data_IF_321276563808
#
_entry.id   IF_321276563808
#
_cell.length_a   1.000
_cell.length_b   1.000
_cell.length_c   1.000
_cell.angle_alpha   90.00
_cell.angle_beta   90.00
_cell.angle_gamma   90.00
#
_symmetry.space_group_name_H-M   'P 1'
#
loop_
_entity.id
_entity.type
_entity.pdbx_description
1 polymer ?
#
# COMPACT_ATOMS: atom_id res chain seq x y z
N UNK A 1 0.04 14.19 5.97
CA UNK A 1 0.68 14.14 4.91
C UNK A 1 1.26 15.38 3.65
N UNK A 2 1.92 15.58 3.16
CA UNK A 2 2.38 16.37 1.61
C UNK A 2 2.85 15.97 1.00
N UNK A 3 2.80 16.60 -0.01
CA UNK A 3 3.32 16.54 -1.21
C UNK A 3 3.40 17.76 -2.43
N UNK A 4 4.54 18.29 -3.18
CA UNK A 4 4.63 19.51 -3.67
C UNK A 4 4.07 19.11 -5.18
N UNK A 5 3.33 19.83 -6.13
CA UNK A 5 2.80 19.53 -7.23
C UNK A 5 3.11 20.24 -8.49
N UNK A 6 3.37 21.86 -7.49
CA UNK A 6 4.55 22.29 -8.88
C UNK A 6 5.74 23.19 -7.39
N UNK A 7 6.47 24.08 -7.67
CA UNK A 7 7.42 24.69 -6.92
C UNK A 7 6.15 25.49 -5.88
N UNK A 8 5.30 26.26 -6.13
CA UNK A 8 4.31 26.96 -5.21
C UNK A 8 3.62 26.52 -4.88
N UNK A 9 2.68 24.85 -4.98
CA UNK A 9 1.63 24.40 -4.97
C UNK A 9 1.78 23.34 -4.36
N UNK A 10 1.31 23.17 -2.73
CA UNK A 10 1.79 22.23 -2.09
C UNK A 10 0.11 20.97 -1.77
N UNK A 11 -0.14 19.98 -2.28
CA UNK A 11 -1.10 19.05 -1.92
C UNK A 11 -1.25 18.30 -0.49
N UNK A 12 -2.36 18.09 0.49
CA UNK A 12 -2.18 18.22 1.59
C UNK A 12 -2.95 17.13 1.76
N UNK A 13 -2.78 16.19 2.65
CA UNK A 13 -4.01 15.28 3.17
C UNK A 13 -4.14 15.66 5.16
N UNK A 14 -5.36 15.65 4.87
CA UNK A 14 -5.76 15.79 6.89
C UNK A 14 -6.78 14.75 7.36
N UNK A 15 -6.03 14.49 7.70
CA UNK A 15 -7.24 12.52 7.94
C UNK A 15 -8.81 12.87 8.59
N UNK A 16 -8.86 14.13 9.58
CA UNK A 16 -10.07 14.07 9.62
C UNK A 16 -11.14 15.58 8.60
N UNK A 17 -9.95 16.35 7.86
CA UNK A 17 -10.83 17.88 7.19
C UNK A 17 -10.76 17.24 6.03
N UNK A 18 -9.55 16.02 4.79
CA UNK A 18 -9.88 15.73 3.80
C UNK A 18 -8.13 16.48 3.18
N UNK A 19 -8.97 16.12 1.42
CA UNK A 19 -7.61 16.85 1.13
C UNK A 19 -7.70 18.18 0.93
N UNK A 20 -6.19 18.51 0.44
CA UNK A 20 -6.31 20.66 -0.15
C UNK A 20 -4.94 20.87 -0.95
N UNK A 21 -5.50 21.68 -1.67
CA UNK A 21 -4.32 22.32 -2.29
C UNK A 21 -4.34 23.27 -1.85
N UNK A 22 -2.96 24.14 -1.21
CA UNK A 22 -2.82 25.10 -1.10
C UNK A 22 -1.29 25.99 -1.99
N UNK A 23 -1.93 27.09 -2.56
CA UNK A 23 -0.75 27.97 -2.71
C UNK A 23 -0.27 28.95 -2.23
N UNK A 24 1.28 28.81 -2.26
CA UNK A 24 2.17 29.43 -1.48
C UNK A 24 2.52 30.84 -2.29
N UNK A 25 3.07 31.77 -1.64
CA UNK A 25 4.12 33.24 -2.33
C UNK A 25 5.03 32.35 -2.37
N UNK A 26 5.99 33.28 -3.65
CA UNK A 26 7.30 33.25 -3.73
C UNK A 26 8.56 33.03 -2.64
N UNK A 27 8.25 33.54 -1.65
CA UNK A 27 8.86 33.47 -0.49
C UNK A 27 8.47 32.31 0.74
N UNK A 28 7.67 31.07 0.03
CA UNK A 28 6.83 30.60 0.81
C UNK A 28 6.59 30.54 2.28
N UNK A 29 6.33 31.99 2.66
CA UNK A 29 6.18 32.52 3.72
C UNK A 29 4.43 32.74 4.23
N UNK A 30 3.69 32.28 3.17
CA UNK A 30 2.28 32.96 2.91
C UNK A 30 1.52 32.01 2.18
N UNK A 31 0.23 31.39 2.46
CA UNK A 31 -0.61 30.55 1.68
C UNK A 31 -1.55 31.54 0.78
N UNK A 32 -1.44 31.62 -0.14
CA UNK A 32 -2.16 32.64 -1.06
C UNK A 32 -3.92 32.16 -1.54
N UNK A 33 -3.78 30.91 -1.85
CA UNK A 33 -4.83 29.88 -1.88
C UNK A 33 -5.28 28.99 -1.26
N UNK A 34 -6.55 28.48 -0.65
CA UNK A 34 -6.60 27.04 -0.26
C UNK A 34 -7.94 26.70 -1.15
N UNK A 35 -7.81 25.66 -1.91
CA UNK A 35 -8.63 24.63 -2.26
C UNK A 35 -8.79 23.47 -1.64
N UNK A 36 -9.99 23.42 -1.22
CA UNK A 36 -10.45 21.91 -0.64
C UNK A 36 -11.04 20.69 -2.02
N UNK A 37 -10.29 19.98 -1.98
CA UNK A 37 -11.01 18.75 -3.10
C UNK A 37 -12.27 17.93 -2.08
N UNK A 38 -13.29 18.06 -3.08
CA UNK A 38 -14.67 16.96 -2.80
C UNK A 38 -14.80 15.66 -3.45
N UNK A 39 -13.61 15.99 -4.43
CA UNK A 39 -13.76 14.45 -5.28
C UNK A 39 -13.54 13.19 -4.69
N UNK A 40 -12.75 13.28 -3.31
CA UNK A 40 -12.46 12.56 -2.32
C UNK A 40 -13.04 12.06 -0.92
N UNK A 41 -12.84 11.56 -0.41
CA UNK A 41 -13.56 11.19 1.21
C UNK A 41 -12.26 11.69 1.68
N UNK A 42 -12.51 12.37 3.36
CA UNK A 42 -11.20 11.82 4.18
C UNK A 42 -11.09 10.40 4.68
N UNK A 43 -9.70 9.55 4.67
CA UNK A 43 -9.62 8.90 5.86
C UNK A 43 -8.61 8.57 6.73
N UNK A 44 -9.29 7.60 7.86
CA UNK A 44 -8.22 7.53 8.31
C UNK A 44 -6.65 6.81 8.22
N UNK A 45 -5.90 7.36 8.58
CA UNK A 45 -4.41 7.28 8.44
C UNK A 45 -4.18 6.98 7.02
N UNK A 46 -4.82 8.00 6.09
CA UNK A 46 -4.54 8.32 4.83
C UNK A 46 -3.61 9.32 4.47
N UNK A 47 -2.77 8.56 3.39
CA UNK A 47 -1.47 9.58 2.62
C UNK A 47 -1.75 10.16 1.12
N UNK A 48 -0.58 11.21 1.17
CA UNK A 48 -0.52 11.30 -0.53
C UNK A 48 0.74 11.04 -0.39
N UNK A 49 1.21 10.88 -2.03
CA UNK A 49 2.68 10.57 -1.92
C UNK A 49 2.62 10.88 -3.85
N UNK A 50 3.77 11.28 -4.64
CA UNK A 50 4.47 11.48 -5.72
C UNK A 50 4.86 9.94 -6.02
N UNK A 51 4.58 9.76 -7.38
CA UNK A 51 4.50 8.62 -7.98
C UNK A 51 4.69 8.64 -9.51
N UNK A 52 5.51 8.57 -9.72
CA UNK A 52 5.99 9.17 -11.47
C UNK A 52 5.64 10.84 -11.25
N UNK A 53 5.03 11.08 -12.27
CA UNK A 53 4.38 12.28 -12.34
C UNK A 53 2.69 12.41 -11.95
N UNK A 54 2.66 11.19 -11.23
CA UNK A 54 1.30 11.58 -10.81
C UNK A 54 1.13 11.47 -9.35
N UNK A 55 0.44 12.58 -8.68
CA UNK A 55 0.21 12.56 -7.05
C UNK A 55 -1.05 11.61 -6.74
N UNK A 56 -0.85 10.65 -6.09
CA UNK A 56 -1.65 10.08 -5.44
C UNK A 56 -2.40 10.32 -4.00
N UNK A 57 -3.18 10.23 -3.87
CA UNK A 57 -4.02 10.05 -2.59
C UNK A 57 -4.59 8.59 -2.03
N UNK A 58 -4.06 8.00 -1.00
CA UNK A 58 -4.92 6.19 -0.99
C UNK A 58 -5.65 6.89 0.90
N UNK A 59 -6.92 5.88 1.02
CA UNK A 59 -7.31 6.04 2.24
C UNK A 59 -8.36 4.34 2.07
N UNK A 60 -9.34 4.24 2.54
CA UNK A 60 -9.70 2.85 3.06
C UNK A 60 -10.63 2.93 1.78
N UNK A 61 -11.05 3.49 0.98
CA UNK A 61 -11.82 3.63 -0.31
C UNK A 61 -11.25 3.06 -1.34
N UNK A 62 -10.15 3.17 -1.33
CA UNK A 62 -8.91 2.68 -2.56
C UNK A 62 -7.64 4.03 -2.56
N UNK A 63 -7.21 3.79 -3.64
CA UNK A 63 -6.29 4.94 -4.24
C UNK A 63 -7.13 5.65 -5.12
N UNK A 64 -6.61 6.92 -5.27
CA UNK A 64 -6.87 7.92 -6.24
C UNK A 64 -5.64 8.87 -7.14
N UNK A 65 -6.09 9.11 -7.75
CA UNK A 65 -4.65 10.23 -8.78
C UNK A 65 -5.68 11.30 -8.99
N UNK A 66 -4.87 12.62 -8.80
CA UNK A 66 -5.20 14.11 -9.02
C UNK A 66 -4.58 14.25 -10.75
N UNK A 67 -6.26 14.21 -11.52
CA UNK A 67 -6.17 14.86 -12.68
C UNK A 67 -5.79 16.63 -12.79
N UNK A 68 -5.10 16.77 -13.45
CA UNK A 68 -4.50 18.09 -13.30
C UNK A 68 -5.74 18.69 -14.63
N UNK A 69 -5.70 18.58 -15.04
CA UNK A 69 -6.82 18.74 -16.19
C UNK A 69 -8.21 19.20 -15.57
N UNK A 70 -8.42 18.53 -14.93
CA UNK A 70 -9.89 18.28 -14.31
C UNK A 70 -10.06 19.17 -12.88
N UNK A 71 -8.67 19.28 -12.60
CA UNK A 71 -8.42 19.02 -10.96
C UNK A 71 -9.06 18.54 -9.91
N UNK A 72 -9.25 17.00 -10.31
CA UNK A 72 -9.95 16.07 -9.61
C UNK A 72 -9.27 15.15 -8.67
N UNK A 73 -9.58 14.13 -7.94
CA UNK A 73 -9.46 13.11 -8.23
C UNK A 73 -10.16 11.79 -8.72
N UNK A 74 -9.46 11.33 -9.62
CA UNK A 74 -10.19 9.82 -10.13
C UNK A 74 -9.38 8.47 -9.62
N UNK A 75 -10.33 7.49 -9.10
CA UNK A 75 -9.96 6.37 -8.70
C UNK A 75 -8.88 5.54 -9.63
N UNK A 76 -8.20 5.06 -9.31
CA UNK A 76 -6.80 4.45 -10.05
C UNK A 76 -6.86 3.09 -9.36
N UNK A 77 -8.34 2.45 -10.67
CA UNK A 77 -8.95 1.03 -10.34
C UNK A 77 -7.34 -0.33 -9.91
N UNK A 78 -6.16 -0.85 -10.48
CA UNK A 78 -5.64 -1.07 -10.62
C UNK A 78 -5.30 -0.88 -9.13
N UNK A 79 -4.84 0.25 -8.49
CA UNK A 79 -4.24 -0.12 -7.39
C UNK A 79 -4.96 0.26 -6.14
N UNK A 80 -6.23 0.12 -6.44
CA UNK A 80 -7.41 0.44 -5.47
C UNK A 80 -7.59 -1.27 -5.11
N UNK A 81 -7.46 -1.83 -5.92
CA UNK A 81 -7.89 -3.63 -5.69
C UNK A 81 -6.48 -4.10 -4.54
N UNK A 82 -5.22 -3.36 -4.38
CA UNK A 82 -4.24 -3.73 -3.16
C UNK A 82 -5.42 -3.57 -1.49
N UNK A 83 -6.42 -2.67 -1.69
CA UNK A 83 -6.74 -2.31 -0.28
C UNK A 83 -8.35 -3.21 -0.57
N UNK A 84 -8.30 -4.29 0.63
CA UNK A 84 -9.84 -4.41 0.79
C UNK A 84 -10.09 -3.81 2.07
N UNK A 85 -11.47 -4.08 2.54
CA UNK A 85 -11.89 -3.29 3.68
C UNK A 85 -11.63 -3.72 4.91
N UNK A 86 -11.19 -5.71 4.59
CA UNK A 86 -10.61 -6.52 5.63
C UNK A 86 -9.21 -6.69 5.61
N UNK A 87 -8.44 -6.00 4.79
CA UNK A 87 -6.73 -6.12 4.30
C UNK A 87 -6.31 -4.52 4.22
N UNK A 88 -7.39 -3.40 4.64
CA UNK A 88 -6.85 -2.07 5.18
C UNK A 88 -6.60 -2.29 6.66
N UNK A 89 -4.88 -1.38 6.35
CA UNK A 89 -4.45 -1.14 7.86
C UNK A 89 -4.41 0.57 7.76
N UNK A 90 -3.66 1.19 6.82
CA UNK A 90 -3.56 2.24 6.51
C UNK A 90 -3.50 2.99 5.24
N UNK A 91 -3.78 3.94 4.35
CA UNK A 91 -3.41 4.60 3.04
C UNK A 91 -2.44 4.97 2.98
N UNK A 92 -0.95 4.25 4.10
CA UNK A 92 0.14 5.44 3.61
C UNK A 92 0.74 4.40 2.14
N UNK A 93 1.24 5.48 1.58
CA UNK A 93 2.08 5.25 0.66
C UNK A 93 3.27 5.75 0.73
N UNK A 94 4.31 5.07 0.51
CA UNK A 94 5.74 5.13 0.66
C UNK A 94 6.76 4.94 -0.87
N UNK A 95 6.80 5.97 -1.42
CA UNK A 95 7.77 6.25 -2.69
C UNK A 95 9.67 6.56 -2.36
N UNK A 96 9.98 6.12 -3.14
CA UNK A 96 11.85 5.95 -2.56
C UNK A 96 12.60 6.17 -4.19
N UNK A 97 13.27 6.66 -4.00
CA UNK A 97 14.32 7.19 -4.94
C UNK A 97 14.66 5.96 -6.38
N UNK A 98 13.79 4.81 -6.18
CA UNK A 98 13.41 3.69 -6.70
C UNK A 98 12.87 3.76 -7.97
N UNK A 99 11.47 4.35 -7.95
CA UNK A 99 10.71 4.49 -9.15
C UNK A 99 9.41 3.33 -8.66
N UNK A 100 9.96 2.74 -7.09
CA UNK A 100 8.85 2.23 -6.48
C UNK A 100 7.88 2.64 -5.57
N UNK A 101 6.52 2.27 -5.61
CA UNK A 101 5.40 2.47 -4.91
C UNK A 101 4.57 1.25 -3.64
N UNK A 102 5.13 1.70 -2.39
CA UNK A 102 4.81 0.72 -1.47
C UNK A 102 3.49 0.63 -0.71
N UNK A 103 2.94 -0.11 -0.25
CA UNK A 103 1.63 -0.26 0.39
C UNK A 103 1.62 -1.24 1.34
N UNK A 104 0.80 -0.74 2.73
CA UNK A 104 1.21 -1.51 4.12
C UNK A 104 -0.19 -2.28 4.14
N UNK A 105 -0.58 -3.66 3.77
CA UNK A 105 -1.85 -3.95 4.56
C UNK A 105 -1.60 -5.06 5.36
N UNK A 106 -2.89 -5.59 6.46
CA UNK A 106 -2.91 -6.52 7.23
C UNK A 106 -1.79 -7.96 7.07
N UNK A 107 -2.12 -8.27 5.57
CA UNK A 107 -1.21 -9.69 5.57
C UNK A 107 0.00 -9.44 4.84
N UNK A 108 0.31 -8.27 4.38
CA UNK A 108 1.57 -7.89 3.58
C UNK A 108 2.01 -6.51 3.15
N UNK A 109 3.08 -6.83 2.63
CA UNK A 109 3.54 -5.50 1.94
C UNK A 109 3.60 -5.51 0.66
N UNK A 110 3.41 -4.93 -0.48
CA UNK A 110 2.69 -4.60 -1.96
C UNK A 110 3.75 -3.67 -2.22
N UNK A 111 4.69 -4.34 -3.64
CA UNK A 111 5.31 -3.13 -3.73
C UNK A 111 5.05 -2.75 -5.40
N UNK A 112 5.13 -1.73 -6.23
CA UNK A 112 4.82 -1.61 -7.29
C UNK A 112 5.97 -0.87 -8.21
N UNK A 113 6.12 -1.39 -9.34
CA UNK A 113 6.59 -0.94 -9.96
C UNK A 113 6.26 -0.46 -11.51
N UNK A 114 6.06 0.27 -12.41
CA UNK A 114 6.49 0.52 -13.90
C UNK A 114 6.53 -0.45 -14.41
N UNK A 115 5.68 -1.61 -15.59
CA UNK A 115 6.79 -1.81 -16.62
C UNK A 115 7.38 -1.33 -17.47
N UNK A 116 8.53 -1.07 -17.61
CA UNK A 116 8.83 -0.82 -19.19
C UNK A 116 8.07 -1.17 -20.28
N UNK A 117 7.99 -0.22 -21.10
CA UNK A 117 7.23 -0.02 -22.39
C UNK A 117 5.89 0.16 -22.32
N UNK A 118 5.29 -0.07 -21.17
CA UNK A 118 3.42 -0.39 -21.14
C UNK A 118 3.38 0.83 -20.22
N UNK A 119 1.72 0.86 -19.91
CA UNK A 119 1.32 2.03 -18.64
C UNK A 119 0.92 0.78 -17.72
N UNK A 120 1.52 -0.09 -17.99
CA UNK A 120 0.91 -1.10 -16.46
C UNK A 120 1.71 -1.45 -15.56
N UNK A 121 1.34 -1.85 -14.26
CA UNK A 121 2.11 -2.13 -12.88
C UNK A 121 2.69 -3.82 -13.10
N UNK A 122 3.49 -3.91 -12.46
CA UNK A 122 4.10 -5.21 -11.51
C UNK A 122 4.12 -4.81 -10.62
N UNK A 123 2.87 -5.75 -9.91
CA UNK A 123 2.43 -5.76 -8.21
C UNK A 123 2.75 -6.73 -7.82
N UNK A 124 4.25 -6.65 -6.85
CA UNK A 124 4.57 -8.12 -5.79
C UNK A 124 4.25 -7.60 -4.53
N UNK A 125 3.26 -8.45 -3.90
CA UNK A 125 3.29 -8.80 -2.40
C UNK A 125 4.01 -10.14 -1.56
N UNK A 126 4.85 -9.06 -0.44
CA UNK A 126 5.39 -10.08 0.38
C UNK A 126 4.21 -10.29 1.50
N UNK A 127 3.93 -11.62 1.85
CA UNK A 127 3.19 -11.88 3.15
C UNK A 127 3.99 -12.12 4.44
N UNK A 128 3.80 -10.70 4.65
CA UNK A 128 4.69 -10.64 6.05
C UNK A 128 3.18 -9.82 6.90
N UNK A 129 2.32 -10.34 7.92
CA UNK A 129 1.35 -10.06 8.79
C UNK A 129 1.95 -9.22 9.64
N UNK A 130 1.11 -7.96 9.72
CA UNK A 130 1.40 -6.46 10.31
C UNK A 130 1.57 -7.00 11.95
N UNK A 131 1.50 -8.10 12.59
CA UNK A 131 1.55 -8.83 14.05
C UNK A 131 3.24 -9.29 13.72
N UNK A 132 3.61 -9.39 12.80
CA UNK A 132 5.41 -9.48 12.94
C UNK A 132 5.37 -8.79 12.55
N UNK A 133 5.59 -7.69 11.72
CA UNK A 133 6.08 -6.53 11.51
C UNK A 133 6.36 -5.67 12.39
N UNK A 134 5.32 -4.77 13.82
CA UNK A 134 5.35 -4.56 14.74
C UNK A 134 5.04 -3.15 14.37
N UNK A 135 4.57 -2.45 13.15
CA UNK A 135 4.90 -1.36 12.36
C UNK A 135 3.75 -0.41 13.46
N UNK A 136 3.73 0.87 13.43
CA UNK A 136 2.54 1.86 13.90
C UNK A 136 2.15 2.33 12.65
N UNK A 137 0.54 2.02 12.62
CA UNK A 137 -0.46 2.00 11.46
C UNK A 137 -0.21 3.95 11.28
N UNK A 138 0.10 4.40 9.82
CA UNK A 138 0.12 4.90 9.27
C UNK A 138 1.83 5.89 9.99
N UNK A 139 2.41 5.26 9.57
CA UNK A 139 4.07 5.67 9.93
C UNK A 139 4.68 4.46 9.40
N UNK A 140 4.22 3.74 8.88
CA UNK A 140 5.04 2.47 7.87
C UNK A 140 6.05 3.20 7.10
N UNK A 141 7.27 3.00 7.19
CA UNK A 141 8.45 3.36 6.28
C UNK A 141 9.01 2.54 5.66
N UNK A 142 9.72 3.05 4.28
CA UNK A 142 10.62 2.01 3.67
C UNK A 142 11.91 3.05 3.20
N UNK A 143 13.18 2.53 3.55
CA UNK A 143 14.39 3.26 3.34
C UNK A 143 15.05 2.43 2.39
N UNK A 144 15.48 2.92 1.37
CA UNK A 144 16.52 2.21 0.24
C UNK A 144 17.95 2.00 0.71
N UNK A 145 18.37 0.76 0.92
CA UNK A 145 19.73 0.56 1.12
C UNK A 145 20.90 0.57 -0.33
N UNK A 146 19.99 -0.31 -0.99
CA UNK A 146 20.50 -0.29 -2.50
C UNK A 146 19.54 -0.75 -3.34
N UNK A 147 19.95 -1.29 -5.10
CA UNK A 147 19.08 -1.72 -5.65
C UNK A 147 18.07 -2.71 -5.15
N UNK A 148 18.21 -3.75 -4.12
CA UNK A 148 17.42 -4.51 -4.35
C UNK A 148 17.18 -4.74 -2.54
N UNK A 149 17.84 -4.43 -1.88
CA UNK A 149 17.56 -4.12 -0.70
C UNK A 149 16.98 -2.96 -0.19
N UNK A 150 16.16 -3.21 0.92
CA UNK A 150 14.76 -1.77 2.01
C UNK A 150 15.27 -1.88 3.19
N UNK A 151 15.17 -1.28 4.00
CA UNK A 151 15.46 -1.44 5.53
C UNK A 151 14.19 -0.83 5.55
N UNK A 152 13.22 -1.32 6.85
CA UNK A 152 11.69 -0.77 7.28
C UNK A 152 12.03 -1.01 9.04
N UNK A 153 11.43 0.17 9.52
CA UNK A 153 11.57 0.35 10.62
C UNK A 153 10.33 -0.44 11.88
N UNK A 154 10.89 -0.86 12.17
CA UNK A 154 9.37 -1.26 13.50
C UNK A 154 9.23 -0.45 14.96
N UNK A 155 8.35 -0.79 16.17
CA UNK A 155 8.44 -0.60 17.53
C UNK A 155 9.44 -0.95 17.92
N UNK A 156 10.47 -2.22 17.63
CA UNK A 156 11.42 -2.60 18.57
C UNK A 156 12.50 -2.93 17.91
N UNK A 157 12.98 -2.60 16.54
CA UNK A 157 14.31 -3.29 16.20
C UNK A 157 13.49 -2.55 14.12
N UNK A 158 14.14 -3.65 13.50
CA UNK A 158 13.80 -2.63 11.64
C UNK A 158 13.84 -4.59 11.10
N UNK A 159 13.51 -4.75 9.85
CA UNK A 159 13.76 -5.99 9.35
C UNK A 159 14.57 -5.26 7.66
N UNK A 160 14.86 -6.08 7.13
CA UNK A 160 15.23 -6.03 5.83
C UNK A 160 14.58 -7.02 5.02
N UNK A 161 13.79 -5.99 3.97
CA UNK A 161 13.18 -6.56 2.50
C UNK A 161 14.20 -6.72 1.49
N UNK A 162 14.49 -7.91 0.72
CA UNK A 162 15.02 -7.95 -0.40
C UNK A 162 14.27 -8.35 -1.59
N UNK A 163 14.10 -7.33 -2.31
CA UNK A 163 13.27 -7.54 -3.38
C UNK A 163 13.84 -8.86 -4.36
N UNK A 164 15.05 -9.09 -4.80
CA UNK A 164 15.08 -10.12 -5.87
C UNK A 164 14.39 -11.35 -5.10
N UNK A 165 14.71 -12.31 -3.86
CA UNK A 165 14.35 -13.17 -3.59
C UNK A 165 12.96 -12.98 -2.81
N UNK A 166 12.24 -12.98 -3.69
CA UNK A 166 10.88 -13.25 -3.41
C UNK A 166 10.47 -14.85 -3.85
N UNK A 167 10.65 -15.80 -3.36
CA UNK A 167 9.60 -17.24 -3.66
C UNK A 167 8.85 -17.02 -3.61
N UNK A 168 7.97 -18.07 -4.69
CA UNK A 168 6.84 -17.96 -4.80
C UNK A 168 6.46 -19.14 -3.82
N UNK A 169 6.29 -18.75 -2.45
CA UNK A 169 6.24 -20.05 -1.82
C UNK A 169 4.80 -20.80 -1.99
N UNK A 170 5.25 -21.86 -3.01
CA UNK A 170 3.75 -22.99 -2.91
C UNK A 170 3.70 -23.81 -1.28
N UNK A 171 2.22 -23.47 -1.14
CA UNK A 171 1.91 -23.78 0.15
C UNK A 171 0.84 -25.02 -0.07
N UNK A 172 1.37 -26.58 0.15
CA UNK A 172 0.96 -27.56 0.35
C UNK A 172 0.21 -27.93 1.67
N UNK A 173 -0.97 -27.86 1.17
CA UNK A 173 -2.25 -27.86 1.81
C UNK A 173 -2.26 -29.67 2.66
N UNK A 174 -1.54 -30.12 3.79
CA UNK A 174 -1.87 -31.74 3.78
C UNK A 174 -2.55 -31.48 5.32
N UNK A 175 -4.24 -32.99 4.86
CA UNK A 175 -4.73 -33.07 5.85
C UNK A 175 -4.60 -33.74 6.61
N UNK A 176 -4.04 -33.42 7.58
CA UNK A 176 -3.50 -34.21 9.18
C UNK A 176 -4.44 -35.03 9.50
N UNK A 177 -5.93 -34.63 9.99
CA UNK A 177 -6.93 -35.13 10.37
C UNK A 177 -7.71 -34.94 10.23
N UNK A 178 -9.08 -35.60 10.49
CA UNK A 178 -10.66 -34.96 10.43
C UNK A 178 -11.48 -35.53 11.86
N UNK A 179 -12.43 -35.06 12.44
CA UNK A 179 -12.80 -34.91 13.09
C UNK A 179 -14.55 -35.39 12.91
N UNK A 180 -15.30 -36.21 13.31
CA UNK A 180 -16.36 -36.54 13.32
C UNK A 180 -16.93 -36.32 14.47
N UNK A 181 -17.68 -35.34 14.83
CA UNK A 181 -18.22 -35.26 16.07
C UNK A 181 -17.23 -34.76 17.19
N UNK A 182 -17.11 -35.66 18.62
CA UNK A 182 -16.21 -35.89 19.72
C UNK A 182 -15.18 -36.73 19.62
N UNK A 183 -15.24 -37.49 18.49
CA UNK A 183 -13.97 -38.66 17.88
C UNK A 183 -12.71 -38.09 17.17
N UNK A 184 -11.93 -38.31 17.69
CA UNK A 184 -10.67 -38.19 17.17
C UNK A 184 -10.70 -39.42 15.54
N UNK A 185 -10.50 -39.50 14.20
CA UNK A 185 -10.10 -40.01 13.76
C UNK A 185 -8.60 -39.89 12.78
N UNK A 186 -7.77 -40.54 12.90
CA UNK A 186 -6.86 -40.52 12.16
C UNK A 186 -7.02 -40.28 10.68
N UNK A 187 -7.06 -39.33 9.93
CA UNK A 187 -7.01 -39.80 8.60
C UNK A 187 -5.65 -40.92 7.89
N UNK A 188 -6.65 -41.66 7.70
CA UNK A 188 -5.95 -42.76 6.76
C UNK A 188 -5.25 -42.14 5.66
N UNK A 189 -4.51 -42.14 4.92
CA UNK A 189 -3.58 -41.55 3.62
C UNK A 189 -4.75 -42.01 2.64
N UNK A 190 -5.42 -40.57 2.16
CA UNK A 190 -6.53 -41.29 0.84
C UNK A 190 -5.36 -41.17 0.26
N UNK A 191 -5.17 -42.14 -0.82
CA UNK A 191 -4.57 -42.47 -2.17
C UNK A 191 -5.27 -41.49 -2.93
N UNK A 192 -4.39 -40.97 -3.65
CA UNK A 192 -4.41 -39.99 -5.03
C UNK A 192 -6.02 -40.08 -5.55
N UNK A 193 -6.51 -40.99 -5.91
CA UNK A 193 -7.61 -41.33 -6.66
C UNK A 193 -8.91 -41.64 -6.05
N UNK A 194 -8.61 -40.99 -4.39
CA UNK A 194 -10.05 -41.25 -3.87
C UNK A 194 -10.73 -39.33 -4.01
N UNK A 195 -11.53 -39.55 -4.72
CA UNK A 195 -12.31 -38.15 -4.67
C UNK A 195 -13.67 -38.01 -3.48
N UNK A 196 -13.97 -37.02 -2.39
CA UNK A 196 -13.89 -37.07 -1.44
C UNK A 196 -15.80 -36.85 -2.05
N UNK A 197 -16.92 -37.51 -2.12
CA UNK A 197 -18.57 -36.76 -2.79
C UNK A 197 -18.36 -35.32 -1.57
#
# INVERSE_FOLDING_TARGET
>A
YFEFSSDTTILVSHEYKGVYTLALDLGYTNVSNVKKHTSVTKGSNSSIAKFYDRLLYANEEGVYFLDTKTDTFLKEETLSTIFSKESYVSGKLETNVSEMLWFFTKDGITYITKEPFTDSYIIKTMQIPISLRKQKKGFENISRINSQQFLSGTSNGYFLINTKDTPEKRYDVHLNAIYVGQSKQEAALINKDQRLF
#
